data_IF_479212205905
#
_entry.id   IF_479212205905
#
_cell.length_a   1.000
_cell.length_b   1.000
_cell.length_c   1.000
_cell.angle_alpha   90.00
_cell.angle_beta   90.00
_cell.angle_gamma   90.00
#
_symmetry.space_group_name_H-M   'P 1'
#
loop_
_entity.id
_entity.type
_entity.pdbx_description
1 polymer ?
#
# COMPACT_ATOMS: atom_id res chain seq x y z
N UNK A 1 31.53 -48.06 30.35
CA UNK A 1 30.11 -48.17 30.30
C UNK A 1 29.78 -47.66 28.94
N UNK A 2 29.14 -48.18 27.91
CA UNK A 2 28.63 -47.20 26.76
C UNK A 2 27.21 -47.54 27.18
N UNK A 3 26.81 -45.76 27.24
CA UNK A 3 25.62 -45.99 27.21
C UNK A 3 24.17 -45.77 26.34
N UNK A 4 24.09 -47.44 25.92
CA UNK A 4 23.20 -47.62 24.53
C UNK A 4 22.05 -47.40 24.58
N UNK A 5 21.03 -46.62 25.52
CA UNK A 5 19.86 -46.37 25.28
C UNK A 5 19.33 -45.29 26.00
N UNK A 6 19.64 -44.23 25.21
CA UNK A 6 19.49 -42.63 25.13
C UNK A 6 18.07 -42.75 24.56
N UNK A 7 16.68 -42.49 25.81
CA UNK A 7 15.87 -41.83 25.36
C UNK A 7 15.30 -40.37 24.77
N UNK A 8 15.13 -39.60 23.87
CA UNK A 8 14.39 -38.86 23.17
C UNK A 8 13.70 -37.86 24.50
N UNK A 9 13.72 -37.01 24.77
CA UNK A 9 12.52 -36.21 25.84
C UNK A 9 12.76 -35.22 24.86
N UNK A 10 10.85 -34.85 24.42
CA UNK A 10 10.75 -33.29 24.19
C UNK A 10 10.27 -32.63 25.21
N UNK A 11 10.43 -31.52 25.45
CA UNK A 11 9.41 -30.70 26.20
C UNK A 11 8.89 -29.49 25.34
N UNK A 12 8.12 -29.12 25.68
CA UNK A 12 7.32 -28.02 24.72
C UNK A 12 6.92 -26.86 26.06
N UNK A 13 7.35 -25.54 26.20
CA UNK A 13 6.57 -25.16 27.02
C UNK A 13 5.27 -24.25 26.94
N UNK A 14 4.31 -24.62 27.37
CA UNK A 14 2.79 -24.39 27.00
C UNK A 14 2.55 -23.14 28.38
N UNK A 15 1.97 -21.77 27.37
CA UNK A 15 1.91 -20.57 27.99
C UNK A 15 3.54 -20.10 29.02
N UNK A 16 3.85 -19.30 28.67
CA UNK A 16 4.62 -18.19 29.29
C UNK A 16 4.09 -17.08 29.80
N UNK A 17 3.64 -17.06 30.97
CA UNK A 17 2.94 -14.83 30.77
C UNK A 17 3.45 -14.33 30.56
N UNK A 18 5.29 -14.25 30.55
CA UNK A 18 6.22 -13.58 30.92
C UNK A 18 7.14 -13.30 29.98
N UNK A 19 6.92 -12.51 29.18
CA UNK A 19 8.48 -11.93 27.74
C UNK A 19 9.58 -11.83 28.51
N UNK A 20 10.57 -12.32 27.81
CA UNK A 20 12.06 -12.41 28.19
C UNK A 20 13.26 -13.74 28.52
N UNK A 21 13.84 -13.47 29.07
CA UNK A 21 14.82 -14.90 29.38
C UNK A 21 13.99 -15.66 30.34
N UNK A 22 13.85 -17.31 30.22
CA UNK A 22 13.27 -17.76 30.80
C UNK A 22 14.75 -19.29 30.77
N UNK A 23 14.54 -20.00 32.37
CA UNK A 23 15.53 -20.92 32.33
C UNK A 23 14.88 -22.14 32.80
N UNK A 24 14.87 -23.44 32.06
CA UNK A 24 14.06 -24.29 32.15
C UNK A 24 15.02 -25.68 32.76
N UNK A 25 14.86 -25.86 34.00
CA UNK A 25 15.99 -26.73 34.64
C UNK A 25 15.48 -28.69 34.74
N UNK A 26 15.84 -29.39 34.07
CA UNK A 26 16.26 -30.39 33.98
C UNK A 26 16.74 -31.11 35.34
N UNK A 27 16.27 -31.62 36.42
CA UNK A 27 16.91 -32.43 37.33
C UNK A 27 16.49 -33.93 37.26
N UNK A 28 17.64 -34.49 37.25
CA UNK A 28 17.86 -36.07 37.21
C UNK A 28 18.21 -36.46 38.34
N UNK A 29 17.45 -36.83 39.32
CA UNK A 29 17.37 -38.05 40.51
C UNK A 29 17.82 -39.27 41.22
N UNK A 30 18.53 -39.88 41.26
CA UNK A 30 18.85 -41.21 41.28
C UNK A 30 18.31 -42.02 43.02
N UNK A 31 18.02 -42.92 43.13
CA UNK A 31 18.18 -43.42 44.60
C UNK A 31 19.17 -43.02 45.38
N UNK A 32 20.09 -43.07 45.12
CA UNK A 32 21.49 -42.81 45.82
C UNK A 32 21.97 -41.55 45.99
N UNK A 33 21.13 -40.42 46.63
CA UNK A 33 21.09 -38.93 46.75
C UNK A 33 21.63 -38.37 45.95
N UNK A 34 21.78 -38.39 44.40
CA UNK A 34 22.79 -37.79 43.29
C UNK A 34 21.73 -37.76 42.48
N UNK A 35 21.80 -35.99 42.30
CA UNK A 35 21.03 -35.11 41.64
C UNK A 35 21.94 -34.24 40.86
N UNK A 36 21.29 -34.45 39.43
CA UNK A 36 22.56 -33.72 38.39
C UNK A 36 21.21 -32.93 37.86
N UNK A 37 21.56 -31.40 37.61
CA UNK A 37 20.69 -30.26 37.32
C UNK A 37 21.24 -30.26 36.37
N UNK A 38 20.51 -29.60 34.88
CA UNK A 38 20.48 -29.20 33.66
C UNK A 38 19.75 -27.61 33.40
N UNK A 39 20.33 -27.07 33.04
CA UNK A 39 19.70 -25.51 33.12
C UNK A 39 19.77 -25.29 31.26
N UNK A 40 18.67 -25.00 30.89
CA UNK A 40 18.64 -24.35 29.43
C UNK A 40 18.34 -22.96 29.44
N UNK A 41 18.65 -22.31 28.99
CA UNK A 41 18.13 -20.96 29.14
C UNK A 41 17.27 -20.96 27.34
N UNK A 42 16.58 -19.99 27.36
CA UNK A 42 16.00 -19.37 26.03
C UNK A 42 15.05 -18.03 26.49
N UNK A 43 15.15 -17.10 25.50
CA UNK A 43 14.49 -15.78 25.84
C UNK A 43 12.73 -16.27 24.44
N UNK A 44 12.18 -16.00 25.00
CA UNK A 44 10.76 -15.59 24.49
C UNK A 44 10.83 -14.18 23.99
N UNK A 45 10.60 -13.99 22.77
CA UNK A 45 9.97 -12.80 22.18
C UNK A 45 8.73 -12.24 22.29
N UNK A 46 8.56 -11.03 22.36
CA UNK A 46 6.65 -10.76 21.91
C UNK A 46 6.39 -11.30 20.61
N UNK A 47 4.98 -11.40 19.96
CA UNK A 47 4.66 -11.50 18.45
C UNK A 47 5.09 -10.46 18.03
N UNK A 48 5.75 -10.43 16.62
CA UNK A 48 5.96 -9.31 16.16
C UNK A 48 4.49 -8.45 15.34
N UNK A 49 4.56 -7.23 15.23
CA UNK A 49 3.35 -6.18 14.75
C UNK A 49 2.36 -7.34 13.80
N UNK A 50 1.56 -7.38 13.83
CA UNK A 50 0.39 -8.11 12.78
C UNK A 50 0.46 -9.35 13.12
N UNK A 51 0.77 -9.93 14.45
CA UNK A 51 0.81 -11.14 14.56
C UNK A 51 0.15 -11.22 16.57
N UNK A 52 -0.97 -12.02 16.85
CA UNK A 52 -1.52 -12.20 17.90
C UNK A 52 -1.32 -13.32 18.76
N UNK A 53 -1.06 -13.61 19.66
CA UNK A 53 -0.92 -15.40 20.23
C UNK A 53 -2.22 -16.00 20.09
N UNK A 54 -2.76 -16.69 19.46
CA UNK A 54 -3.63 -17.52 19.68
C UNK A 54 -3.90 -18.26 20.85
N UNK A 55 -4.99 -18.85 21.10
CA UNK A 55 -5.41 -19.95 22.32
C UNK A 55 -4.13 -21.01 21.98
N UNK A 56 -3.57 -21.40 21.63
CA UNK A 56 -2.64 -22.32 21.31
C UNK A 56 -0.95 -21.67 21.86
N UNK A 57 -0.66 -20.60 22.44
CA UNK A 57 0.53 -19.88 22.25
C UNK A 57 1.15 -19.47 21.51
N UNK A 58 0.73 -19.75 20.36
CA UNK A 58 1.51 -18.92 19.21
C UNK A 58 0.80 -17.99 18.38
N UNK A 59 1.84 -17.34 17.75
CA UNK A 59 1.63 -15.98 17.27
C UNK A 59 0.88 -16.89 15.60
N UNK A 60 -0.25 -16.05 15.80
CA UNK A 60 -1.28 -15.71 14.53
C UNK A 60 -1.79 -14.08 13.81
N UNK A 61 -2.32 -14.91 12.69
CA UNK A 61 -1.80 -13.07 12.41
C UNK A 61 -3.47 -12.39 12.77
N UNK A 62 -2.77 -11.11 13.20
CA UNK A 62 -4.24 -10.90 13.86
C UNK A 62 -5.30 -9.96 12.61
N UNK A 63 -4.35 -9.57 11.36
CA UNK A 63 -5.26 -8.88 10.41
C UNK A 63 -6.29 -10.27 9.84
N UNK A 64 -6.35 -10.92 10.50
CA UNK A 64 -7.39 -12.22 9.83
C UNK A 64 -8.60 -12.02 9.16
N UNK A 65 -8.80 -11.58 8.00
CA UNK A 65 -9.96 -11.49 7.32
C UNK A 65 -10.06 -12.57 5.75
N UNK A 66 -11.06 -12.43 5.48
CA UNK A 66 -11.02 -13.60 4.33
C UNK A 66 -10.28 -13.09 3.09
N UNK A 67 -9.16 -13.57 2.36
CA UNK A 67 -8.24 -13.76 1.58
C UNK A 67 -6.65 -12.79 2.05
N UNK A 68 -6.70 -12.74 3.31
CA UNK A 68 -5.21 -12.46 4.11
C UNK A 68 -4.14 -13.69 4.32
N UNK A 69 -3.17 -14.31 4.22
CA UNK A 69 -2.44 -14.89 4.93
C UNK A 69 -0.97 -14.55 5.13
N UNK A 70 -0.61 -14.42 6.78
CA UNK A 70 0.57 -14.13 6.57
C UNK A 70 1.69 -14.91 7.06
N UNK A 71 2.69 -15.00 7.30
CA UNK A 71 3.67 -15.88 7.13
C UNK A 71 5.18 -15.46 8.50
N UNK A 72 4.71 -15.43 9.38
CA UNK A 72 5.73 -15.70 10.87
C UNK A 72 7.15 -15.35 10.53
N UNK A 73 7.43 -16.36 9.88
CA UNK A 73 9.24 -16.29 9.62
C UNK A 73 9.80 -15.66 8.70
N UNK A 74 8.78 -14.79 7.88
CA UNK A 74 9.19 -13.90 7.14
C UNK A 74 8.75 -12.13 7.00
N UNK A 75 7.94 -12.29 7.86
CA UNK A 75 6.71 -11.23 8.02
C UNK A 75 6.05 -10.49 7.12
N UNK A 76 6.01 -11.43 6.08
CA UNK A 76 5.30 -11.17 4.98
C UNK A 76 3.85 -11.65 5.11
N UNK A 77 3.01 -10.51 4.54
CA UNK A 77 2.27 -10.33 4.76
C UNK A 77 0.84 -10.54 3.11
N UNK A 78 0.22 -11.36 2.63
CA UNK A 78 -0.28 -11.68 1.33
C UNK A 78 -2.03 -11.58 1.62
N UNK A 79 -2.01 -10.83 0.69
CA UNK A 79 -4.24 -10.55 0.18
C UNK A 79 -4.14 -10.58 -1.18
N UNK A 80 -5.42 -10.87 -1.28
CA UNK A 80 -6.23 -10.74 -2.45
C UNK A 80 -7.20 -10.46 -2.83
N UNK A 81 -7.71 -9.15 -3.92
CA UNK A 81 -9.04 -8.24 -4.34
C UNK A 81 -8.40 -7.04 -3.34
N UNK A 82 -9.63 -6.40 -3.52
CA UNK A 82 -9.16 -4.70 -3.44
C UNK A 82 -9.08 -4.46 -1.89
N UNK A 83 -8.38 -4.74 -1.43
CA UNK A 83 -7.66 -4.13 0.19
C UNK A 83 -6.63 -3.48 -0.13
N UNK A 84 -6.62 -2.93 0.82
CA UNK A 84 -5.34 -2.02 1.90
C UNK A 84 -4.80 -2.25 2.84
N UNK A 85 -3.35 -2.73 3.00
CA UNK A 85 -3.30 -3.47 4.47
C UNK A 85 -1.97 -2.10 4.93
N UNK A 86 -1.66 -1.87 5.79
CA UNK A 86 -0.58 -0.89 6.50
C UNK A 86 -0.72 -0.69 7.93
N UNK A 87 -0.58 0.57 8.07
CA UNK A 87 -0.28 0.82 9.46
C UNK A 87 -0.93 2.59 9.70
N UNK A 88 -1.09 2.96 10.63
CA UNK A 88 -1.20 4.37 11.07
C UNK A 88 -0.16 4.62 11.29
N UNK A 89 0.71 5.77 10.88
CA UNK A 89 1.82 6.47 11.31
C UNK A 89 1.14 7.10 12.84
N UNK A 90 2.06 6.65 14.03
CA UNK A 90 2.31 7.56 15.15
C UNK A 90 4.18 8.16 15.11
N UNK A 91 4.15 9.46 15.84
CA UNK A 91 5.42 10.04 15.94
C UNK A 91 7.01 9.73 15.70
N UNK A 92 6.83 7.92 16.49
CA UNK A 92 7.94 7.44 15.95
C UNK A 92 8.22 6.50 14.67
N UNK A 93 9.52 6.64 14.29
CA UNK A 93 10.16 5.82 13.17
C UNK A 93 10.07 4.57 13.18
N UNK A 94 9.26 3.74 12.31
CA UNK A 94 8.89 2.22 12.66
C UNK A 94 10.07 1.50 12.65
N UNK A 95 10.20 0.68 13.43
CA UNK A 95 11.02 -0.47 13.01
C UNK A 95 10.23 -2.03 13.13
N UNK A 96 10.12 -3.05 12.29
CA UNK A 96 9.64 -3.77 12.30
C UNK A 96 9.79 -4.84 12.81
N UNK A 97 11.12 -5.24 13.27
CA UNK A 97 11.58 -6.02 14.54
C UNK A 97 10.97 -5.77 15.79
N UNK A 98 10.61 -4.68 15.91
CA UNK A 98 10.80 -4.17 17.48
C UNK A 98 8.64 -4.39 17.89
N UNK A 99 7.93 -4.61 18.83
CA UNK A 99 6.83 -4.19 19.43
C UNK A 99 6.89 -2.75 19.68
N UNK A 100 5.71 -2.50 18.52
CA UNK A 100 5.64 -0.70 18.63
C UNK A 100 4.12 -0.88 19.18
N UNK A 101 4.30 -0.65 20.58
CA UNK A 101 2.93 -0.74 21.10
C UNK A 101 1.85 0.54 20.46
N UNK A 102 1.85 1.32 20.06
CA UNK A 102 1.07 2.11 19.59
C UNK A 102 0.99 2.11 18.25
N UNK A 103 1.35 1.20 17.27
CA UNK A 103 0.90 0.83 15.98
C UNK A 103 -0.46 0.02 16.03
N UNK A 104 -0.94 0.83 14.98
CA UNK A 104 -2.45 0.16 15.06
C UNK A 104 -2.05 -0.22 12.96
N UNK A 105 -2.55 -1.56 13.61
CA UNK A 105 -2.65 -2.07 11.63
C UNK A 105 -4.12 -1.46 11.20
N UNK A 106 -4.59 -0.84 9.92
CA UNK A 106 -5.64 -0.10 9.29
C UNK A 106 -5.97 -1.70 8.17
N UNK A 107 -6.88 -1.83 7.77
CA UNK A 107 -7.14 -3.12 6.94
C UNK A 107 -8.61 -1.96 6.50
N UNK A 108 -8.53 -1.26 4.99
CA UNK A 108 -9.37 -0.60 4.28
C UNK A 108 -9.93 -1.27 2.62
N UNK A 109 -10.72 -1.32 2.52
CA UNK A 109 -11.31 -2.05 1.09
C UNK A 109 -10.81 -0.51 0.16
N UNK A 110 -9.53 -1.31 -1.18
CA UNK A 110 -9.50 -0.13 -2.00
C UNK A 110 -9.57 -0.20 -3.15
N UNK A 111 -10.78 0.56 -3.42
CA UNK A 111 -11.14 0.62 -4.87
C UNK A 111 -10.00 1.32 -6.14
N UNK A 112 -9.44 2.22 -5.79
CA UNK A 112 -8.76 2.92 -7.35
C UNK A 112 -6.93 2.67 -6.56
N UNK A 113 -6.26 1.82 -7.68
CA UNK A 113 -4.66 2.36 -7.52
C UNK A 113 -4.46 1.28 -6.70
N UNK A 114 -5.24 0.56 -6.37
CA UNK A 114 -4.77 -1.08 -5.28
C UNK A 114 -5.20 -2.35 -6.24
N UNK A 115 -3.92 -3.21 -6.34
CA UNK A 115 -3.22 -4.28 -7.10
C UNK A 115 -4.81 -5.25 -7.14
N UNK A 116 -5.31 -5.45 -7.66
CA UNK A 116 -6.74 -6.59 -8.25
C UNK A 116 -5.96 -8.06 -7.72
N UNK A 117 -4.95 -8.18 -7.61
CA UNK A 117 -4.14 -9.81 -8.01
C UNK A 117 -3.21 -9.62 -6.65
N UNK A 118 -2.88 -11.24 -6.16
CA UNK A 118 -2.80 -11.69 -5.22
C UNK A 118 -1.11 -11.07 -5.05
N UNK A 119 -0.73 -10.16 -4.08
CA UNK A 119 0.20 -9.53 -3.63
C UNK A 119 0.65 -9.93 -2.27
N UNK A 120 1.93 -9.97 -2.01
CA UNK A 120 2.78 -10.08 -1.01
C UNK A 120 4.09 -9.20 -0.80
N UNK A 121 3.84 -8.88 0.72
CA UNK A 121 4.18 -7.36 1.38
C UNK A 121 4.72 -7.48 2.47
N UNK A 122 5.56 -6.85 2.92
CA UNK A 122 5.80 -6.40 4.17
C UNK A 122 5.19 -5.20 5.05
N UNK A 123 4.90 -4.77 6.08
CA UNK A 123 4.54 -3.58 6.76
C UNK A 123 5.33 -2.75 7.02
N UNK A 124 7.03 -2.60 6.47
CA UNK A 124 7.97 -1.75 6.07
C UNK A 124 7.67 -0.95 4.85
N UNK A 125 7.14 -1.93 3.82
CA UNK A 125 7.29 -1.32 2.40
C UNK A 125 5.26 -2.16 1.71
N UNK A 126 4.47 -0.87 1.85
CA UNK A 126 3.94 -1.08 1.61
C UNK A 126 2.93 -0.71 0.69
N UNK A 127 3.71 -0.02 -0.01
CA UNK A 127 3.60 0.37 -1.53
C UNK A 127 3.51 -0.10 -2.32
N UNK A 128 4.17 -1.19 -2.27
CA UNK A 128 3.63 -2.89 -3.21
C UNK A 128 2.70 -3.22 -3.70
N UNK A 129 1.77 -2.50 -2.62
CA UNK A 129 0.11 -3.57 -2.73
C UNK A 129 -0.28 -2.46 -4.04
N UNK A 130 0.56 -1.13 -4.41
CA UNK A 130 -0.47 -0.16 -5.37
C UNK A 130 0.42 -0.22 -6.47
N UNK A 131 -0.43 0.31 -7.74
CA UNK A 131 0.32 0.08 -9.07
C UNK A 131 0.01 1.90 -9.35
N UNK A 132 0.73 1.94 -10.57
CA UNK A 132 1.05 2.84 -11.47
C UNK A 132 1.79 4.04 -10.59
N UNK A 133 2.77 3.22 -9.95
CA UNK A 133 3.77 4.03 -8.83
C UNK A 133 3.38 4.70 -8.03
N UNK A 134 2.27 4.46 -7.78
CA UNK A 134 1.28 4.72 -6.44
C UNK A 134 1.94 4.54 -5.10
N UNK A 135 1.50 4.93 -4.19
CA UNK A 135 2.26 4.35 -2.68
C UNK A 135 1.22 5.19 -1.43
N UNK A 136 1.61 4.92 -0.30
CA UNK A 136 0.95 5.31 0.73
C UNK A 136 -0.23 4.86 1.14
N UNK A 137 -0.79 5.22 2.15
CA UNK A 137 -2.25 4.97 2.45
C UNK A 137 -3.48 4.73 1.57
N UNK A 138 -3.78 3.58 1.25
CA UNK A 138 -4.87 3.96 -0.19
C UNK A 138 -4.12 3.56 -1.76
N UNK A 139 -2.89 3.49 -1.78
CA UNK A 139 -2.33 4.49 -2.82
C UNK A 139 -2.72 5.46 -3.23
N UNK A 140 -2.66 6.42 -2.16
CA UNK A 140 -3.56 8.09 -2.62
C UNK A 140 -2.44 8.86 -3.31
N UNK A 141 -0.95 8.62 -2.70
CA UNK A 141 -0.05 9.90 -3.18
C UNK A 141 1.04 9.12 -4.40
N UNK A 142 2.15 9.64 -5.28
CA UNK A 142 2.91 9.23 -5.55
C UNK A 142 4.04 8.43 -4.33
N UNK A 143 5.09 7.05 -4.85
CA UNK A 143 5.93 7.08 -4.23
C UNK A 143 7.21 8.43 -4.26
N UNK A 144 8.38 7.78 -3.34
CA UNK A 144 8.88 9.14 -2.94
C UNK A 144 9.63 9.26 -4.23
N UNK A 145 10.43 10.33 -4.99
CA UNK A 145 11.07 10.57 -6.63
C UNK A 145 9.83 10.60 -7.27
N UNK A 146 8.29 10.46 -7.44
CA UNK A 146 7.24 10.21 -8.05
C UNK A 146 6.63 11.57 -8.45
N UNK A 147 5.86 12.07 -9.28
CA UNK A 147 5.34 13.04 -8.78
C UNK A 147 4.27 12.79 -9.98
N UNK A 148 2.83 13.29 -9.77
CA UNK A 148 1.46 12.99 -10.69
C UNK A 148 1.70 13.87 -11.83
N UNK A 149 1.42 12.47 -12.89
CA UNK A 149 1.05 13.32 -14.31
C UNK A 149 -0.21 13.93 -14.71
N UNK A 150 -0.37 15.22 -15.29
CA UNK A 150 -0.88 15.97 -15.56
C UNK A 150 -1.74 15.20 -17.07
N UNK A 151 -3.40 15.12 -17.02
CA UNK A 151 -3.59 14.57 -18.38
C UNK A 151 -4.22 13.17 -17.64
N UNK A 152 -3.29 12.63 -16.78
CA UNK A 152 -3.66 10.78 -16.26
C UNK A 152 -3.62 11.01 -14.55
N UNK A 153 -3.92 9.74 -14.12
CA UNK A 153 -4.05 10.13 -12.50
C UNK A 153 -2.38 8.42 -12.29
N UNK A 154 -1.99 8.37 -13.35
CA UNK A 154 -0.45 7.89 -12.88
C UNK A 154 0.58 8.50 -12.40
N UNK A 155 1.94 8.22 -11.87
CA UNK A 155 2.36 8.66 -11.26
C UNK A 155 4.15 8.69 -11.97
N UNK A 156 4.61 9.31 -12.48
CA UNK A 156 6.26 9.88 -13.06
C UNK A 156 7.13 10.54 -12.81
N UNK A 157 8.14 10.30 -13.51
CA UNK A 157 9.92 11.24 -13.14
C UNK A 157 9.62 12.33 -13.57
N UNK A 158 9.88 13.36 -13.10
CA UNK A 158 9.87 14.51 -13.38
C UNK A 158 11.38 15.35 -13.11
N UNK A 159 11.99 15.35 -14.10
CA UNK A 159 13.36 15.82 -14.35
C UNK A 159 13.69 17.06 -14.17
N UNK A 160 12.29 17.67 -15.17
CA UNK A 160 12.87 19.41 -15.72
C UNK A 160 11.73 20.42 -15.23
N UNK A 161 12.59 21.24 -14.58
CA UNK A 161 11.49 22.98 -15.03
C UNK A 161 11.36 23.16 -15.93
N UNK A 162 12.25 23.44 -16.86
CA UNK A 162 11.91 24.21 -17.87
C UNK A 162 11.02 24.14 -18.72
N UNK A 163 10.46 22.90 -18.75
CA UNK A 163 9.36 22.46 -19.61
C UNK A 163 7.76 22.98 -19.32
N UNK A 164 8.34 23.24 -17.56
CA UNK A 164 7.00 23.93 -17.36
C UNK A 164 6.47 24.90 -17.75
N UNK A 165 7.89 25.98 -18.07
CA UNK A 165 7.35 27.42 -19.06
C UNK A 165 6.79 27.13 -20.04
N UNK A 166 7.43 26.17 -20.98
CA UNK A 166 7.14 25.89 -22.27
C UNK A 166 5.41 25.29 -22.45
N UNK A 167 5.22 24.50 -21.44
CA UNK A 167 3.36 24.06 -21.20
C UNK A 167 2.69 25.47 -21.24
N UNK A 168 2.77 26.11 -20.07
CA UNK A 168 1.92 27.41 -19.58
C UNK A 168 2.00 28.26 -21.05
N UNK A 169 2.81 28.38 -21.53
CA UNK A 169 3.12 28.84 -22.84
C UNK A 169 2.28 28.67 -23.82
N UNK A 170 2.35 27.21 -24.27
CA UNK A 170 1.31 26.19 -25.12
C UNK A 170 -0.11 26.46 -24.28
N UNK A 171 -0.55 26.38 -22.96
CA UNK A 171 -2.11 26.50 -22.95
C UNK A 171 -2.45 27.55 -22.69
N UNK A 172 -1.52 29.05 -22.56
CA UNK A 172 -2.28 30.05 -22.82
C UNK A 172 -2.65 30.64 -24.07
N UNK A 173 -1.87 29.94 -25.17
CA UNK A 173 -2.11 30.16 -26.75
C UNK A 173 -3.37 29.21 -27.06
N UNK A 174 -3.66 28.24 -26.44
CA UNK A 174 -4.65 26.92 -26.96
C UNK A 174 -6.19 27.33 -26.47
N UNK A 175 -5.55 28.06 -25.11
CA UNK A 175 -7.40 28.58 -24.39
C UNK A 175 -7.72 29.79 -25.49
N UNK A 176 -7.13 30.75 -25.46
CA UNK A 176 -7.26 32.09 -26.55
C UNK A 176 -8.13 31.45 -27.64
N UNK A 177 -7.16 30.39 -28.53
CA UNK A 177 -7.59 29.84 -29.87
C UNK A 177 -9.36 29.42 -29.37
N UNK A 178 -9.42 28.44 -28.10
CA UNK A 178 -10.49 28.02 -28.12
C UNK A 178 -11.72 28.61 -27.74
N UNK A 179 -11.50 30.01 -27.40
CA UNK A 179 -12.33 30.91 -27.00
C UNK A 179 -12.82 31.31 -28.15
N UNK A 180 -11.83 31.68 -28.98
CA UNK A 180 -12.57 32.44 -30.49
C UNK A 180 -12.79 31.34 -31.49
N UNK A 181 -12.94 30.36 -31.28
CA UNK A 181 -13.46 29.13 -31.82
C UNK A 181 -14.95 29.02 -31.24
N UNK A 182 -14.93 28.58 -29.71
CA UNK A 182 -16.23 28.67 -29.27
C UNK A 182 -17.11 30.39 -30.00
N UNK A 183 -16.50 31.53 -30.28
CA UNK A 183 -17.63 32.68 -30.48
C UNK A 183 -17.76 32.32 -31.65
N UNK A 184 -16.94 31.91 -32.68
CA UNK A 184 -17.41 31.70 -33.61
C UNK A 184 -18.06 31.25 -34.44
N UNK A 185 -18.25 29.87 -33.41
CA UNK A 185 -19.35 28.77 -33.94
C UNK A 185 -20.77 29.10 -32.72
N UNK A 186 -20.68 30.34 -31.98
CA UNK A 186 -21.70 30.63 -31.41
C UNK A 186 -21.95 29.59 -30.48
N UNK A 187 -21.30 28.39 -29.71
CA UNK A 187 -21.30 27.76 -28.75
C UNK A 187 -21.26 28.48 -27.66
N UNK A 188 -22.28 28.21 -26.50
CA UNK A 188 -22.51 28.46 -24.94
C UNK A 188 -22.25 27.30 -24.17
N UNK A 189 -21.10 26.94 -23.13
CA UNK A 189 -20.77 26.38 -22.42
C UNK A 189 -21.65 26.28 -21.37
N UNK A 190 -22.54 27.65 -20.81
CA UNK A 190 -23.75 27.28 -20.06
C UNK A 190 -25.07 26.79 -20.46
N UNK A 191 -25.45 26.65 -21.68
CA UNK A 191 -26.74 26.26 -21.71
C UNK A 191 -26.55 25.44 -23.12
N UNK A 192 -27.12 23.96 -23.04
CA UNK A 192 -27.68 23.12 -24.06
C UNK A 192 -26.82 21.38 -23.37
N UNK A 193 -26.39 21.12 -25.04
CA UNK A 193 -26.04 19.77 -24.75
C UNK A 193 -24.53 19.13 -24.08
N UNK A 194 -23.48 20.49 -24.29
CA UNK A 194 -22.18 20.47 -23.90
C UNK A 194 -22.05 20.64 -22.50
N UNK A 195 -22.80 21.19 -21.78
CA UNK A 195 -22.95 20.90 -19.89
C UNK A 195 -23.01 19.56 -19.69
N UNK A 196 -24.15 19.13 -20.48
CA UNK A 196 -24.39 17.72 -19.98
C UNK A 196 -23.09 16.60 -20.19
N UNK A 197 -22.54 17.17 -21.26
CA UNK A 197 -21.46 16.10 -22.18
C UNK A 197 -20.57 16.06 -20.10
N UNK A 198 -20.16 17.34 -20.72
CA UNK A 198 -19.10 17.57 -19.90
C UNK A 198 -19.18 17.10 -18.34
N UNK A 199 -20.06 16.66 -18.00
CA UNK A 199 -20.79 16.53 -16.26
C UNK A 199 -20.31 15.22 -16.69
N UNK A 200 -21.04 14.37 -17.66
CA UNK A 200 -20.32 12.96 -18.00
C UNK A 200 -19.01 12.27 -18.01
N UNK A 201 -18.73 13.00 -19.07
CA UNK A 201 -17.15 12.81 -19.12
C UNK A 201 -16.16 13.51 -18.00
N UNK A 202 -16.64 14.29 -17.07
CA UNK A 202 -16.01 13.97 -15.56
C UNK A 202 -15.97 12.89 -15.16
N UNK A 203 -17.14 12.75 -14.84
CA UNK A 203 -17.73 11.32 -14.37
C UNK A 203 -16.77 10.30 -14.56
N UNK A 204 -17.14 9.56 -15.92
CA UNK A 204 -16.46 8.63 -16.73
C UNK A 204 -14.64 8.73 -16.25
N UNK A 205 -14.24 10.21 -16.67
CA UNK A 205 -12.56 10.16 -16.20
C UNK A 205 -12.33 10.01 -14.93
N UNK A 206 -13.26 10.20 -13.99
CA UNK A 206 -12.62 10.35 -11.93
C UNK A 206 -12.95 8.54 -12.02
N UNK A 207 -13.54 8.08 -12.54
CA UNK A 207 -13.80 6.74 -13.01
C UNK A 207 -12.65 5.43 -13.90
N UNK A 208 -11.87 6.46 -14.23
CA UNK A 208 -10.78 5.84 -15.13
C UNK A 208 -10.02 4.54 -14.74
N UNK A 209 -9.83 4.35 -13.92
CA UNK A 209 -8.98 3.66 -13.37
C UNK A 209 -9.96 2.14 -13.08
N UNK A 210 -11.28 2.14 -12.96
CA UNK A 210 -12.31 0.87 -12.63
C UNK A 210 -12.31 0.50 -14.21
N UNK A 211 -12.92 1.63 -15.15
CA UNK A 211 -13.07 1.26 -16.54
C UNK A 211 -11.76 0.66 -17.29
N UNK A 212 -11.20 0.99 -17.42
CA UNK A 212 -9.65 1.30 -17.85
C UNK A 212 -8.55 -0.15 -17.97
N UNK A 213 -9.04 -1.34 -16.56
CA UNK A 213 -8.74 -2.40 -15.76
C UNK A 213 -9.12 -3.07 -16.69
N UNK A 214 -10.17 -3.08 -17.74
CA UNK A 214 -10.52 -3.84 -18.61
C UNK A 214 -9.84 -3.83 -19.96
N UNK A 215 -8.89 -2.95 -19.84
CA UNK A 215 -8.54 -2.40 -21.29
C UNK A 215 -9.31 -1.51 -22.42
N UNK A 216 -9.27 -0.16 -21.45
CA UNK A 216 -10.15 0.96 -22.72
C UNK A 216 -8.99 1.22 -24.01
N UNK A 217 -10.11 1.01 -25.15
CA UNK A 217 -9.49 1.31 -26.07
C UNK A 217 -8.74 2.65 -26.20
N UNK A 218 -7.45 3.58 -26.57
CA UNK A 218 -6.47 4.16 -26.28
C UNK A 218 -6.62 5.52 -27.04
N UNK A 219 -7.48 5.34 -27.84
CA UNK A 219 -8.60 6.23 -29.00
C UNK A 219 -9.48 6.86 -28.17
N UNK A 220 -10.16 5.93 -27.83
CA UNK A 220 -11.52 6.66 -27.13
C UNK A 220 -11.25 7.25 -25.44
N UNK A 221 -10.04 7.00 -24.78
CA UNK A 221 -9.62 7.71 -23.79
C UNK A 221 -8.91 9.41 -23.97
N UNK A 222 -8.31 9.06 -25.16
CA UNK A 222 -7.92 10.46 -25.69
C UNK A 222 -9.09 11.31 -26.13
N UNK A 223 -10.16 10.98 -26.81
CA UNK A 223 -11.32 11.54 -27.03
C UNK A 223 -12.24 11.96 -25.69
N UNK A 224 -12.29 11.14 -25.01
CA UNK A 224 -12.92 11.53 -23.90
C UNK A 224 -11.68 13.07 -23.25
N UNK A 225 -10.48 12.54 -22.84
CA UNK A 225 -9.68 13.53 -22.57
C UNK A 225 -9.54 15.08 -23.01
N UNK A 226 -9.94 14.84 -24.41
CA UNK A 226 -10.24 16.14 -24.84
C UNK A 226 -11.73 17.04 -24.17
N UNK A 227 -12.92 15.95 -25.17
CA UNK A 227 -14.15 16.65 -24.08
C UNK A 227 -14.02 16.96 -22.98
N UNK A 228 -13.32 16.65 -22.31
CA UNK A 228 -12.97 17.08 -20.53
C UNK A 228 -12.26 18.51 -20.43
N UNK A 229 -11.30 19.06 -21.85
CA UNK A 229 -10.48 19.61 -21.69
C UNK A 229 -9.37 19.67 -21.07
N UNK A 230 -9.39 18.43 -21.03
CA UNK A 230 -7.64 17.91 -20.49
C UNK A 230 -6.69 17.38 -21.66
N UNK A 231 -5.43 17.53 -21.48
CA UNK A 231 -4.79 17.58 -22.39
C UNK A 231 -4.77 16.32 -23.34
N UNK A 232 -5.07 15.12 -22.85
CA UNK A 232 -5.26 13.82 -23.37
C UNK A 232 -3.96 13.00 -23.06
N UNK A 233 -2.56 13.80 -23.05
CA UNK A 233 -1.52 13.47 -22.73
C UNK A 233 -1.12 12.97 -21.89
N UNK A 234 -0.03 12.81 -21.10
CA UNK A 234 0.42 12.74 -20.00
C UNK A 234 1.69 13.68 -20.00
N UNK A 235 1.70 14.37 -18.81
CA UNK A 235 2.72 15.43 -18.97
C UNK A 235 3.32 15.71 -17.56
N UNK A 236 4.40 15.29 -17.52
CA UNK A 236 5.37 16.01 -16.40
C UNK A 236 5.23 17.25 -16.05
N UNK A 237 4.13 18.25 -15.00
CA UNK A 237 4.68 19.31 -15.09
C UNK A 237 5.61 20.31 -14.14
N UNK A 238 5.83 19.71 -13.13
CA UNK A 238 6.77 19.93 -12.45
C UNK A 238 6.88 18.83 -11.44
N UNK A 239 7.90 18.56 -10.50
CA UNK A 239 8.25 18.00 -9.88
C UNK A 239 7.54 18.19 -8.04
N UNK A 240 7.38 17.09 -7.76
CA UNK A 240 6.47 16.93 -6.10
C UNK A 240 5.04 17.55 -6.75
N UNK A 241 4.24 17.63 -7.73
CA UNK A 241 3.29 17.91 -7.89
C UNK A 241 1.84 16.52 -7.66
N UNK A 242 1.45 17.08 -6.55
CA UNK A 242 -0.07 16.07 -5.91
C UNK A 242 -1.44 16.12 -6.59
N UNK A 243 -2.28 15.29 -6.16
CA UNK A 243 -3.67 15.38 -6.24
C UNK A 243 -4.23 16.86 -6.51
N UNK A 244 -3.84 17.29 -5.11
CA UNK A 244 -4.44 18.76 -4.47
C UNK A 244 -4.06 19.85 -5.47
N UNK A 245 -2.30 19.77 -5.92
CA UNK A 245 -1.77 20.86 -6.58
C UNK A 245 -2.59 20.54 -8.05
N UNK A 246 -3.17 19.21 -8.95
CA UNK A 246 -3.63 19.06 -10.08
C UNK A 246 -5.11 19.73 -10.13
N UNK A 247 -5.65 19.49 -9.06
CA UNK A 247 -7.33 19.79 -8.83
C UNK A 247 -7.49 21.40 -8.92
N UNK A 248 -6.16 22.27 -9.05
CA UNK A 248 -6.12 23.59 -8.87
C UNK A 248 -5.65 24.28 -10.19
N UNK A 249 -5.44 23.32 -10.67
CA UNK A 249 -4.50 23.87 -12.28
C UNK A 249 -5.36 23.58 -13.14
#
# INVERSE_FOLDING_TARGET
KYINNCSLIHYTPKYINHYGEHNVTLSVTTDTSYSAKLGVSFILNECPISFSVNSLGLCDCSVSKENVTCDINTLHITHNGLLWIGKYHTSTPFNANETNPNACIINEDCLLYCSPNSVTFQLNDTDTQCVDNRGHRMCGSCTEGYSLLMGSNKCGQCHNNYTMIAWIALFAVMGVLLVVLLIALNLTVSVGTLNGLLFYVNIVKLYEPVFSRKGALPVLTQVISWINLDFGFEICFYNGMDTYAKQWL
#
